data_IF_199725309959
#
_entry.id   IF_199725309959
#
_cell.length_a   1.000
_cell.length_b   1.000
_cell.length_c   1.000
_cell.angle_alpha   90.00
_cell.angle_beta   90.00
_cell.angle_gamma   90.00
#
_symmetry.space_group_name_H-M   'P 1'
#
loop_
_entity.id
_entity.type
_entity.pdbx_description
1 polymer ?
#
# COMPACT_ATOMS: atom_id res chain seq x y z
N UNK A 1 5.90 -0.57 16.60
CA UNK A 1 6.91 -1.22 16.17
C UNK A 1 6.81 -0.93 14.59
N UNK A 2 8.20 -0.95 14.33
CA UNK A 2 8.74 -0.69 12.54
C UNK A 2 8.83 -1.84 12.30
N UNK A 3 8.23 -2.34 10.80
CA UNK A 3 8.72 -2.96 9.91
C UNK A 3 9.58 -3.02 8.71
N UNK A 4 10.69 -2.99 8.50
CA UNK A 4 11.40 -3.33 7.26
C UNK A 4 11.90 -4.14 6.60
N UNK A 5 11.49 -4.13 5.51
CA UNK A 5 11.55 -5.19 4.34
C UNK A 5 12.08 -4.72 3.12
N UNK A 6 13.44 -5.40 2.86
CA UNK A 6 13.91 -4.79 1.54
C UNK A 6 13.37 -5.54 0.17
N UNK A 7 13.21 -4.75 -0.84
CA UNK A 7 13.14 -5.81 -1.73
C UNK A 7 13.37 -4.75 -3.24
N UNK A 8 13.76 -5.40 -4.41
CA UNK A 8 14.74 -5.06 -5.66
C UNK A 8 13.52 -4.66 -6.30
N UNK A 9 13.70 -3.31 -6.89
CA UNK A 9 12.94 -3.16 -8.26
C UNK A 9 13.75 -3.43 -9.38
N UNK A 10 12.83 -4.36 -10.41
CA UNK A 10 13.25 -5.20 -11.44
C UNK A 10 13.36 -4.00 -12.65
N UNK A 11 13.84 -4.95 -13.68
CA UNK A 11 14.36 -4.02 -14.75
C UNK A 11 13.03 -2.95 -15.46
N UNK A 12 11.96 -3.77 -15.35
CA UNK A 12 10.95 -3.20 -16.11
C UNK A 12 9.94 -1.62 -14.69
N UNK A 13 10.97 -1.96 -13.61
CA UNK A 13 10.46 -0.98 -12.61
C UNK A 13 9.25 -1.29 -11.68
N UNK A 14 9.16 -2.85 -11.52
CA UNK A 14 7.89 -3.35 -10.93
C UNK A 14 8.79 -3.89 -9.91
N UNK A 15 7.78 -4.00 -8.68
CA UNK A 15 8.28 -4.11 -7.22
C UNK A 15 7.01 -5.08 -6.74
N UNK A 16 7.54 -6.62 -5.92
CA UNK A 16 6.68 -7.55 -5.26
C UNK A 16 6.49 -6.68 -3.79
N UNK A 17 5.24 -6.70 -3.46
CA UNK A 17 4.97 -6.16 -2.31
C UNK A 17 4.88 -7.30 -1.57
N UNK A 18 6.00 -7.72 -0.37
CA UNK A 18 6.23 -8.94 0.62
C UNK A 18 4.86 -9.29 0.97
N UNK A 19 4.58 -10.63 0.74
CA UNK A 19 3.54 -11.49 1.32
C UNK A 19 2.86 -10.96 2.43
N UNK A 20 3.58 -10.83 3.36
CA UNK A 20 3.56 -10.55 5.42
C UNK A 20 2.94 -9.18 4.95
N UNK A 21 3.12 -8.30 4.33
CA UNK A 21 2.44 -7.17 4.61
C UNK A 21 1.28 -7.03 2.99
N UNK A 22 1.12 -7.77 2.32
CA UNK A 22 0.16 -8.24 1.69
C UNK A 22 -1.16 -8.53 2.72
N UNK A 23 -0.72 -9.46 3.49
CA UNK A 23 -1.42 -10.10 4.43
C UNK A 23 -1.98 -8.68 5.59
N UNK A 24 -0.96 -8.67 5.89
CA UNK A 24 -1.68 -7.52 7.15
C UNK A 24 -2.46 -6.12 6.80
N UNK A 25 -1.89 -5.60 5.49
CA UNK A 25 -2.92 -4.99 4.69
C UNK A 25 -3.88 -5.12 4.06
N UNK A 26 -4.32 -5.91 4.09
CA UNK A 26 -5.23 -6.62 3.07
C UNK A 26 -5.11 -6.35 1.81
N UNK A 27 -3.96 -6.42 1.15
CA UNK A 27 -3.59 -6.09 -0.48
C UNK A 27 -4.41 -7.49 -1.60
N UNK A 28 -5.08 -7.79 -1.81
CA UNK A 28 -4.80 -8.82 -2.87
C UNK A 28 -4.98 -8.70 -4.14
N UNK A 29 -4.30 -9.86 -4.54
CA UNK A 29 -4.01 -10.01 -6.03
C UNK A 29 -5.32 -9.31 -6.98
N UNK A 30 -5.19 -8.45 -7.96
CA UNK A 30 -6.28 -7.80 -8.87
C UNK A 30 -6.89 -6.77 -8.10
N UNK A 31 -6.34 -6.28 -6.73
CA UNK A 31 -7.18 -4.90 -5.93
C UNK A 31 -6.04 -3.63 -6.73
N UNK A 32 -6.88 -2.81 -6.72
CA UNK A 32 -6.32 -1.65 -6.71
C UNK A 32 -5.77 -0.53 -5.95
N UNK A 33 -4.46 -0.17 -6.04
CA UNK A 33 -3.71 0.66 -5.12
C UNK A 33 -3.34 1.65 -5.15
N UNK A 34 -3.33 2.71 -4.05
CA UNK A 34 -3.30 4.09 -4.36
C UNK A 34 -1.87 4.38 -4.06
N UNK A 35 -0.92 5.47 -4.88
CA UNK A 35 -0.09 5.83 -4.12
C UNK A 35 -0.21 7.25 -3.74
N UNK A 36 0.54 7.44 -2.42
CA UNK A 36 0.49 9.40 -2.19
C UNK A 36 1.85 9.33 -2.16
N UNK A 37 2.31 10.36 -2.94
CA UNK A 37 3.83 10.77 -3.20
C UNK A 37 4.26 11.98 -1.95
N UNK A 38 5.16 11.86 -1.15
CA UNK A 38 5.14 12.89 0.06
C UNK A 38 7.13 13.50 -0.50
N UNK A 39 7.36 14.03 0.25
CA UNK A 39 8.98 14.50 0.22
C UNK A 39 9.58 13.40 0.33
N UNK A 40 9.70 12.39 1.37
CA UNK A 40 10.64 11.55 2.05
C UNK A 40 10.56 10.86 1.60
N UNK A 41 9.03 10.26 0.78
CA UNK A 41 8.79 8.73 0.38
C UNK A 41 7.61 8.70 -0.22
N UNK A 42 7.11 7.63 -0.66
CA UNK A 42 5.77 7.15 -1.35
C UNK A 42 4.97 6.23 0.05
N UNK A 43 3.92 6.75 0.09
CA UNK A 43 2.44 5.50 0.63
C UNK A 43 1.98 4.66 -0.22
N UNK A 44 1.84 3.60 0.01
CA UNK A 44 1.40 2.45 -0.97
C UNK A 44 -0.45 2.23 -0.15
N UNK A 45 -1.52 2.22 -0.16
CA UNK A 45 -2.67 1.57 0.42
C UNK A 45 -3.97 1.17 -0.90
N UNK A 46 -4.36 0.05 -0.14
CA UNK A 46 -5.61 -0.11 -0.64
C UNK A 46 -6.64 0.08 -1.05
N UNK A 47 -7.64 -0.17 -2.51
CA UNK A 47 -8.66 0.98 -1.90
C UNK A 47 -9.54 0.38 -0.71
N UNK A 48 -9.36 -0.33 -0.24
CA UNK A 48 -10.33 -0.92 0.79
C UNK A 48 -9.71 -0.25 2.25
N UNK A 49 -9.02 0.44 2.38
CA UNK A 49 -8.36 0.68 3.26
C UNK A 49 -9.21 1.91 4.01
N UNK A 50 -9.16 1.93 5.19
CA UNK A 50 -10.60 3.27 5.91
C UNK A 50 -9.87 3.59 6.86
N UNK A 51 -10.42 5.06 6.51
CA UNK A 51 -9.59 6.13 7.62
C UNK A 51 -11.31 6.66 8.38
N UNK A 52 -11.42 6.73 8.38
CA UNK A 52 -12.27 7.48 9.87
C UNK A 52 -13.29 8.40 8.91
N UNK A 53 -13.22 7.94 8.13
CA UNK A 53 -13.65 8.24 8.12
C UNK A 53 -13.94 8.19 7.13
N UNK A 54 -14.25 8.88 7.13
CA UNK A 54 -15.23 8.79 6.81
C UNK A 54 -15.67 9.52 6.49
N UNK A 55 -15.86 9.16 6.39
CA UNK A 55 -16.48 9.65 6.10
C UNK A 55 -17.04 9.67 5.34
N UNK A 56 -17.28 9.87 5.49
CA UNK A 56 -17.01 9.75 5.12
C UNK A 56 -17.68 10.01 3.66
N UNK A 57 -17.89 9.91 4.37
CA UNK A 57 -18.94 9.62 3.99
C UNK A 57 -19.20 10.26 3.23
N UNK A 58 -19.71 10.38 3.59
CA UNK A 58 -19.98 10.36 2.76
C UNK A 58 -20.87 10.16 2.34
N UNK A 59 -20.82 10.44 2.75
CA UNK A 59 -21.23 10.33 2.26
C UNK A 59 -21.41 9.57 2.21
#
# INVERSE_FOLDING_TARGET
>A
MEIKICRQIDELGRLVIPKDLRDQYGFKPGDKVWFTAYDDGILIHSENMRYNDDKQDNE
#
